data_IF_627435110933
#
_entry.id   IF_627435110933
#
_cell.length_a   1.000
_cell.length_b   1.000
_cell.length_c   1.000
_cell.angle_alpha   90.00
_cell.angle_beta   90.00
_cell.angle_gamma   90.00
#
_symmetry.space_group_name_H-M   'P 1'
#
loop_
_entity.id
_entity.type
_entity.pdbx_description
1 polymer ?
#
# COMPACT_ATOMS: atom_id res chain seq x y z
N UNK A 1 4.64 -35.76 -9.27
CA UNK A 1 3.96 -35.76 -10.49
C UNK A 1 2.51 -35.42 -9.73
N UNK A 2 1.55 -34.60 -10.14
CA UNK A 2 0.41 -34.54 -9.66
C UNK A 2 -0.54 -35.52 -10.06
N UNK A 3 -0.58 -36.48 -10.78
CA UNK A 3 -1.26 -37.35 -10.78
C UNK A 3 -1.80 -38.42 -10.04
N UNK A 4 -2.83 -38.57 -9.65
CA UNK A 4 -2.96 -39.81 -9.15
C UNK A 4 -2.20 -40.89 -9.83
N UNK A 5 -1.81 -41.81 -8.96
CA UNK A 5 -1.65 -43.44 -8.98
C UNK A 5 -2.28 -43.90 -10.19
N UNK A 6 -1.81 -44.28 -11.67
CA UNK A 6 -2.71 -44.77 -12.44
C UNK A 6 -3.36 -43.93 -13.61
N UNK A 7 -3.23 -42.76 -12.86
CA UNK A 7 -3.79 -41.35 -13.36
C UNK A 7 -2.79 -40.54 -14.76
N UNK A 8 -3.80 -40.16 -15.97
CA UNK A 8 -2.93 -39.24 -16.81
C UNK A 8 -3.39 -37.72 -17.27
N UNK A 9 -2.27 -36.79 -16.42
CA UNK A 9 -2.75 -35.39 -16.61
C UNK A 9 -2.12 -34.95 -17.74
N UNK A 10 -2.94 -33.45 -18.41
CA UNK A 10 -2.60 -33.20 -19.92
C UNK A 10 -3.08 -31.66 -19.68
N UNK A 11 -2.14 -30.56 -20.08
CA UNK A 11 -2.73 -29.41 -19.99
C UNK A 11 -3.62 -28.90 -21.16
N UNK A 12 -4.61 -28.11 -20.76
CA UNK A 12 -5.80 -27.26 -22.11
C UNK A 12 -4.86 -27.70 -23.16
N UNK A 13 -4.00 -27.25 -23.77
CA UNK A 13 -3.27 -27.27 -24.94
C UNK A 13 -3.31 -28.66 -25.95
N UNK A 14 -2.92 -28.98 -24.98
CA UNK A 14 -3.29 -30.89 -25.05
C UNK A 14 -4.51 -31.20 -25.56
N UNK A 15 -5.12 -31.17 -24.59
CA UNK A 15 -6.89 -31.69 -24.05
C UNK A 15 -7.30 -31.29 -25.53
N UNK A 16 -7.17 -29.63 -25.65
CA UNK A 16 -7.81 -29.38 -27.26
C UNK A 16 -7.38 -30.05 -28.05
N UNK A 17 -6.20 -30.47 -28.16
CA UNK A 17 -5.44 -31.14 -29.90
C UNK A 17 -6.28 -32.34 -29.59
N UNK A 18 -6.72 -33.12 -28.60
CA UNK A 18 -7.10 -34.26 -28.41
C UNK A 18 -8.79 -34.11 -28.11
N UNK A 19 -9.54 -33.00 -28.27
CA UNK A 19 -11.02 -32.94 -28.39
C UNK A 19 -11.52 -33.52 -29.40
N UNK A 20 -11.44 -34.36 -30.70
CA UNK A 20 -11.91 -34.45 -31.66
C UNK A 20 -11.86 -36.01 -31.79
N UNK A 21 -10.97 -36.79 -30.52
CA UNK A 21 -10.99 -38.06 -30.58
C UNK A 21 -11.92 -38.62 -28.95
N UNK A 22 -13.39 -39.00 -29.22
CA UNK A 22 -13.81 -39.30 -28.57
C UNK A 22 -13.11 -40.21 -27.49
N UNK A 23 -12.22 -41.65 -27.35
CA UNK A 23 -11.18 -42.10 -26.27
C UNK A 23 -10.69 -41.63 -25.38
N UNK A 24 -10.46 -39.97 -25.50
CA UNK A 24 -9.73 -39.14 -25.08
C UNK A 24 -10.21 -37.74 -24.32
N UNK A 25 -11.83 -38.41 -23.90
CA UNK A 25 -12.04 -37.55 -22.83
C UNK A 25 -11.29 -36.93 -21.39
N UNK A 26 -11.35 -35.66 -21.60
CA UNK A 26 -10.94 -35.30 -19.84
C UNK A 26 -12.17 -34.54 -19.12
N UNK A 27 -11.86 -34.92 -17.69
CA UNK A 27 -12.13 -34.19 -16.20
C UNK A 27 -11.38 -32.29 -16.33
N UNK A 28 -11.86 -31.66 -15.88
CA UNK A 28 -11.13 -30.43 -15.96
C UNK A 28 -10.98 -30.23 -14.55
N UNK A 29 -9.55 -29.97 -14.28
CA UNK A 29 -8.99 -30.00 -13.08
C UNK A 29 -8.64 -28.61 -12.08
N UNK A 30 -9.27 -27.43 -13.16
CA UNK A 30 -9.21 -26.36 -13.04
C UNK A 30 -7.44 -25.90 -13.22
N UNK A 31 -6.91 -24.57 -12.96
CA UNK A 31 -5.64 -23.91 -13.23
C UNK A 31 -4.30 -24.78 -11.78
N UNK A 32 -3.45 -25.17 -12.14
CA UNK A 32 -2.84 -25.78 -11.44
C UNK A 32 -1.55 -25.33 -11.48
N UNK A 33 -1.09 -25.39 -10.20
CA UNK A 33 0.17 -24.57 -10.17
C UNK A 33 1.54 -25.92 -10.00
N UNK A 34 2.13 -25.63 -11.25
CA UNK A 34 3.54 -26.68 -11.67
C UNK A 34 5.12 -26.44 -11.21
N UNK A 35 5.37 -27.06 -11.24
CA UNK A 35 6.73 -26.98 -9.96
C UNK A 35 7.83 -27.05 -11.11
N UNK A 36 8.29 -25.62 -11.76
CA UNK A 36 9.40 -25.04 -12.44
C UNK A 36 8.85 -23.95 -13.55
N UNK A 37 7.52 -24.17 -13.70
CA UNK A 37 6.51 -23.49 -14.68
C UNK A 37 6.37 -21.71 -14.27
N UNK A 38 6.64 -21.29 -13.32
CA UNK A 38 6.61 -20.21 -13.17
C UNK A 38 5.21 -19.24 -12.96
N UNK A 39 3.82 -20.07 -13.64
CA UNK A 39 2.60 -19.98 -14.15
C UNK A 39 1.66 -20.63 -13.85
N UNK A 40 0.66 -20.91 -13.36
CA UNK A 40 -1.06 -21.55 -13.17
C UNK A 40 -0.75 -22.35 -14.83
N UNK A 41 -1.33 -23.56 -14.76
CA UNK A 41 -1.37 -23.73 -16.28
C UNK A 41 -2.91 -24.76 -16.06
N UNK A 42 -4.25 -24.80 -16.99
CA UNK A 42 -5.45 -25.39 -17.08
C UNK A 42 -5.05 -26.28 -17.43
N UNK A 43 -5.69 -27.58 -15.75
CA UNK A 43 -4.82 -29.31 -16.69
C UNK A 43 -6.44 -29.85 -16.22
N UNK A 44 -6.26 -30.80 -17.49
CA UNK A 44 -7.43 -32.08 -17.62
C UNK A 44 -6.92 -33.47 -16.85
N UNK A 45 -7.70 -34.02 -15.89
CA UNK A 45 -7.23 -35.68 -16.38
C UNK A 45 -8.09 -36.46 -17.14
N UNK A 46 -7.58 -37.39 -18.07
CA UNK A 46 -7.56 -38.13 -18.95
C UNK A 46 -9.05 -39.20 -18.17
N UNK A 47 -10.21 -39.55 -18.80
CA UNK A 47 -11.27 -40.69 -18.69
C UNK A 47 -10.50 -41.75 -19.37
N UNK A 48 -10.87 -42.91 -18.73
CA UNK A 48 -10.47 -44.42 -19.76
C UNK A 48 -11.02 -45.67 -18.64
N UNK A 49 -10.94 -46.90 -19.30
CA UNK A 49 -11.00 -48.18 -18.15
C UNK A 49 -10.54 -48.49 -17.22
N UNK A 50 -9.07 -48.04 -18.34
CA UNK A 50 -7.70 -48.37 -17.46
C UNK A 50 -6.85 -47.29 -16.07
N UNK A 51 -7.53 -46.21 -16.57
CA UNK A 51 -6.78 -45.23 -15.76
C UNK A 51 -7.86 -44.93 -14.64
N UNK A 52 -7.44 -44.15 -13.86
CA UNK A 52 -7.71 -43.95 -12.33
C UNK A 52 -8.17 -42.52 -12.52
N UNK A 53 -9.55 -41.81 -12.82
CA UNK A 53 -9.87 -40.74 -12.99
C UNK A 53 -9.84 -39.76 -11.82
N UNK A 54 -9.18 -39.17 -11.54
CA UNK A 54 -9.07 -37.91 -10.94
C UNK A 54 -10.77 -37.51 -10.41
N UNK A 55 -10.88 -37.29 -8.88
CA UNK A 55 -11.69 -36.43 -8.48
C UNK A 55 -11.71 -35.29 -8.65
N UNK A 56 -12.20 -34.00 -8.84
CA UNK A 56 -12.22 -32.92 -9.87
C UNK A 56 -11.94 -31.88 -7.92
N UNK A 57 -12.98 -32.43 -7.38
CA UNK A 57 -12.78 -31.77 -5.72
C UNK A 57 -11.73 -32.13 -4.70
N UNK A 58 -10.87 -33.06 -5.40
CA UNK A 58 -9.01 -32.91 -4.28
C UNK A 58 -8.34 -32.15 -5.19
N UNK A 59 -8.41 -31.54 -6.46
CA UNK A 59 -7.43 -30.37 -6.75
C UNK A 59 -8.17 -29.38 -7.25
N UNK A 60 -9.03 -28.57 -5.77
CA UNK A 60 -9.26 -27.26 -5.64
C UNK A 60 -8.21 -26.48 -5.09
N UNK A 61 -7.01 -27.11 -4.93
CA UNK A 61 -6.18 -26.40 -3.91
C UNK A 61 -4.92 -25.58 -4.60
N UNK A 62 -5.35 -25.47 -6.30
CA UNK A 62 -4.37 -24.20 -7.13
C UNK A 62 -5.36 -23.05 -6.97
N UNK A 63 -5.72 -22.56 -6.18
CA UNK A 63 -5.86 -21.27 -6.45
C UNK A 63 -5.39 -20.21 -7.32
N UNK A 64 -6.04 -19.42 -8.56
CA UNK A 64 -6.01 -18.47 -9.03
C UNK A 64 -6.53 -17.19 -8.14
N UNK A 65 -5.47 -16.21 -7.35
CA UNK A 65 -6.36 -15.04 -6.53
C UNK A 65 -6.99 -13.95 -7.75
N UNK A 66 -7.15 -14.42 -8.48
CA UNK A 66 -7.83 -13.52 -9.89
C UNK A 66 -9.34 -14.09 -10.01
N UNK A 67 -9.52 -15.12 -9.44
CA UNK A 67 -10.95 -16.24 -9.60
C UNK A 67 -11.32 -16.24 -8.52
N UNK A 68 -11.09 -15.85 -7.29
CA UNK A 68 -11.99 -16.10 -5.92
C UNK A 68 -12.93 -15.16 -5.74
N UNK A 69 -14.47 -15.08 -6.75
CA UNK A 69 -15.56 -14.14 -6.51
C UNK A 69 -15.71 -13.66 -5.02
N UNK A 70 -15.21 -14.64 -3.93
CA UNK A 70 -15.86 -14.62 -2.75
C UNK A 70 -14.28 -13.58 -1.96
N UNK A 71 -13.19 -12.88 -2.92
CA UNK A 71 -12.28 -12.78 -2.10
C UNK A 71 -11.86 -11.30 -2.43
N UNK A 72 -13.48 -10.21 -2.11
CA UNK A 72 -12.78 -8.75 -2.49
C UNK A 72 -11.63 -8.57 -2.72
N UNK A 73 -11.35 -7.60 -3.32
CA UNK A 73 -10.07 -6.98 -3.40
C UNK A 73 -10.35 -6.19 -2.26
N UNK A 74 -9.39 -6.10 -0.54
CA UNK A 74 -9.72 -4.91 -0.01
C UNK A 74 -10.03 -3.27 -0.56
N UNK A 75 -10.85 -2.31 -0.29
CA UNK A 75 -11.01 -1.09 -0.39
C UNK A 75 -11.19 -0.33 0.61
N UNK A 76 -10.00 0.65 1.46
CA UNK A 76 -9.86 1.22 1.77
C UNK A 76 -9.83 3.37 1.52
N UNK A 77 -10.51 4.21 2.65
CA UNK A 77 -10.55 5.45 2.83
C UNK A 77 -9.43 5.21 4.24
N UNK A 78 -7.92 6.42 4.52
CA UNK A 78 -7.81 6.39 5.42
C UNK A 78 -8.28 8.27 5.80
N UNK A 79 -8.47 8.57 6.81
CA UNK A 79 -9.17 9.83 7.04
C UNK A 79 -8.11 10.55 8.06
N UNK A 80 -8.00 11.78 7.34
CA UNK A 80 -7.02 12.58 8.47
C UNK A 80 -7.34 12.44 9.82
N UNK A 81 -6.54 12.10 10.35
CA UNK A 81 -6.59 12.14 11.92
C UNK A 81 -7.03 13.66 12.50
N UNK A 82 -8.11 13.53 13.35
CA UNK A 82 -8.55 14.72 14.34
C UNK A 82 -7.38 14.89 15.17
N UNK A 83 -7.19 16.32 15.09
CA UNK A 83 -6.17 16.82 16.04
C UNK A 83 -7.15 17.56 17.14
N UNK A 84 -6.61 17.35 18.63
CA UNK A 84 -7.10 17.39 19.37
C UNK A 84 -6.58 18.57 20.10
N UNK A 85 -5.23 18.83 19.80
CA UNK A 85 -3.86 19.40 20.22
C UNK A 85 -4.20 20.95 20.09
N UNK A 86 -3.10 21.97 19.72
CA UNK A 86 -2.89 23.35 18.95
C UNK A 86 -3.21 22.63 17.77
N UNK A 87 -4.01 24.05 17.07
CA UNK A 87 -4.15 24.30 15.93
C UNK A 87 -3.09 24.27 14.74
N UNK A 88 -2.01 25.19 15.51
CA UNK A 88 -0.28 24.72 14.68
C UNK A 88 -0.16 23.33 14.62
N UNK A 89 -0.64 22.43 14.95
CA UNK A 89 0.15 21.03 15.27
C UNK A 89 -1.19 20.09 13.99
N UNK A 90 -1.88 20.52 13.43
CA UNK A 90 -2.56 19.91 12.49
C UNK A 90 -2.29 19.09 11.18
N UNK A 91 -0.94 19.81 10.42
CA UNK A 91 -0.45 19.27 9.78
C UNK A 91 0.61 17.93 10.09
N UNK A 92 0.54 17.47 11.40
CA UNK A 92 0.75 16.54 11.47
C UNK A 92 0.16 15.38 11.34
N UNK A 93 -1.41 15.58 12.06
CA UNK A 93 -2.44 14.79 11.89
C UNK A 93 -2.84 14.47 10.22
N UNK A 94 -2.38 15.30 9.50
CA UNK A 94 -2.54 15.27 7.92
C UNK A 94 -1.84 14.63 7.45
N UNK A 95 -0.09 14.70 7.80
CA UNK A 95 0.95 14.40 7.50
C UNK A 95 1.04 12.95 7.04
N UNK A 96 0.49 12.68 9.05
CA UNK A 96 0.76 11.15 9.24
C UNK A 96 0.30 10.48 8.00
N UNK A 97 -1.69 10.96 7.63
CA UNK A 97 -2.40 10.14 6.92
C UNK A 97 -2.14 10.02 5.82
N UNK A 98 -1.61 11.02 5.20
CA UNK A 98 -1.01 11.01 3.89
C UNK A 98 -0.02 10.23 3.57
N UNK A 99 0.72 10.11 4.39
CA UNK A 99 1.98 8.87 4.39
C UNK A 99 1.48 7.53 4.75
N UNK A 100 0.43 7.43 5.70
CA UNK A 100 -0.22 5.71 5.67
C UNK A 100 -0.83 5.54 4.34
N UNK A 101 -2.30 6.55 3.68
CA UNK A 101 -2.14 6.22 2.24
C UNK A 101 -1.26 6.09 1.69
N UNK A 102 0.02 6.55 1.35
CA UNK A 102 1.23 5.91 0.46
C UNK A 102 1.39 4.74 0.82
N UNK A 103 2.00 4.23 1.88
CA UNK A 103 2.42 2.91 2.43
C UNK A 103 1.26 1.77 1.94
N UNK A 104 0.16 2.51 2.42
CA UNK A 104 -0.67 0.95 2.16
C UNK A 104 -1.26 0.78 0.87
N UNK A 105 -1.26 2.11 0.13
CA UNK A 105 -1.27 1.69 -1.83
C UNK A 105 -0.24 0.92 -1.97
N UNK A 106 0.82 1.22 -1.33
CA UNK A 106 1.90 0.17 -1.67
C UNK A 106 2.13 -1.42 -1.96
N UNK A 107 1.02 -1.86 -0.72
CA UNK A 107 1.28 -2.86 -0.27
C UNK A 107 0.52 -3.54 -1.51
N UNK A 108 -0.18 -2.92 -2.56
CA UNK A 108 -0.35 -3.65 -3.82
C UNK A 108 -2.22 -4.12 -4.38
N UNK A 109 -2.59 -5.08 -4.21
CA UNK A 109 -3.56 -5.61 -4.44
C UNK A 109 -4.91 -5.25 -3.20
N UNK A 110 -4.73 -3.62 -3.19
CA UNK A 110 -5.90 -3.08 -1.95
C UNK A 110 -6.06 -1.60 -2.62
N UNK A 111 -7.42 -1.54 -3.20
CA UNK A 111 -8.11 -0.36 -3.56
C UNK A 111 -7.85 0.68 -2.40
N UNK A 112 -6.79 2.20 -2.54
CA UNK A 112 -7.21 2.85 -1.27
C UNK A 112 -7.38 4.32 -1.98
N UNK A 113 -8.65 5.05 -1.56
CA UNK A 113 -9.00 5.86 -1.69
C UNK A 113 -8.13 7.04 -1.69
N UNK A 114 -8.11 7.72 -2.92
CA UNK A 114 -6.46 8.82 -2.79
C UNK A 114 -7.37 9.83 -2.02
N UNK A 115 -6.20 10.96 -1.25
CA UNK A 115 -6.20 11.89 -0.37
C UNK A 115 -6.99 12.89 -0.95
N UNK A 116 -7.16 13.63 -2.49
CA UNK A 116 -8.04 14.45 -3.19
C UNK A 116 -9.49 14.20 -3.53
N UNK A 117 -9.77 12.86 -3.40
CA UNK A 117 -11.16 12.22 -2.65
C UNK A 117 -11.72 12.32 -1.74
N UNK A 118 -11.02 11.97 -0.48
CA UNK A 118 -11.26 12.26 0.75
C UNK A 118 -11.60 13.79 0.91
N UNK A 119 -10.23 14.72 0.30
CA UNK A 119 -11.17 16.03 0.83
C UNK A 119 -11.97 16.69 -0.22
N UNK A 120 -12.27 16.49 -1.30
CA UNK A 120 -12.98 16.87 -2.51
C UNK A 120 -14.55 16.35 -1.66
N UNK A 121 -14.54 15.14 -0.91
CA UNK A 121 -15.77 14.57 -0.42
C UNK A 121 -16.13 15.23 1.11
N UNK A 122 -15.06 15.88 1.71
CA UNK A 122 -15.40 16.60 3.02
C UNK A 122 -15.64 15.76 3.80
N UNK A 123 -16.76 16.18 5.28
CA UNK A 123 -16.74 15.51 6.14
C UNK A 123 -18.33 15.10 6.30
N UNK A 124 -18.36 13.86 7.01
CA UNK A 124 -19.35 13.51 6.43
C UNK A 124 -19.73 12.34 7.24
N UNK A 125 -21.09 11.77 7.63
CA UNK A 125 -20.96 10.37 8.24
C UNK A 125 -20.73 9.78 7.51
N UNK A 126 -19.77 8.14 8.18
CA UNK A 126 -19.19 7.44 7.83
C UNK A 126 -19.62 6.19 6.71
N UNK A 127 -21.09 5.80 7.09
CA UNK A 127 -22.15 5.07 5.89
C UNK A 127 -22.52 5.83 4.80
N UNK A 128 -22.48 7.46 4.69
CA UNK A 128 -22.04 8.03 3.53
C UNK A 128 -20.67 8.21 3.03
N UNK A 129 -19.87 8.48 3.41
CA UNK A 129 -18.38 8.45 3.34
C UNK A 129 -18.28 7.48 2.82
N UNK A 130 -18.20 6.09 2.97
CA UNK A 130 -17.76 4.55 2.24
C UNK A 130 -18.93 4.75 0.98
N UNK A 131 -19.95 5.15 0.66
CA UNK A 131 -21.10 4.59 -0.47
C UNK A 131 -20.07 5.87 -1.41
N UNK A 132 -19.47 7.04 -1.14
CA UNK A 132 -18.80 8.15 -2.05
C UNK A 132 -17.39 8.06 -2.50
N UNK A 133 -16.81 7.76 -1.76
CA UNK A 133 -15.26 6.81 -1.90
C UNK A 133 -15.30 5.22 -2.20
N UNK A 134 -16.58 4.79 -2.45
CA UNK A 134 -16.82 3.03 -3.16
C UNK A 134 -15.89 2.11 -2.11
N UNK A 135 -15.78 2.63 -1.10
CA UNK A 135 -14.72 1.82 0.07
C UNK A 135 -15.22 1.11 0.95
N UNK A 136 -14.98 -0.39 1.60
CA UNK A 136 -15.50 -1.08 2.13
C UNK A 136 -15.03 -0.66 4.04
N UNK A 137 -13.88 -0.28 4.17
CA UNK A 137 -13.13 -0.36 4.84
C UNK A 137 -12.60 1.53 5.07
N UNK A 138 -13.02 2.14 6.61
CA UNK A 138 -12.70 3.50 6.62
C UNK A 138 -12.02 3.46 8.15
N UNK A 139 -10.74 3.69 7.84
CA UNK A 139 -9.81 3.91 9.15
C UNK A 139 -9.70 6.00 9.51
N UNK A 140 -10.22 5.77 10.45
CA UNK A 140 -10.45 7.60 11.04
C UNK A 140 -8.98 7.24 12.53
N UNK A 141 -9.09 8.00 12.94
CA UNK A 141 -8.36 8.11 14.28
C UNK A 141 -8.51 10.13 14.97
N UNK A 142 -7.48 9.59 15.88
CA UNK A 142 -7.48 11.56 16.90
C UNK A 142 -6.00 11.06 16.75
N UNK A 143 -5.29 12.76 16.66
CA UNK A 143 -3.79 12.41 17.18
C UNK A 143 -4.12 13.79 18.14
N UNK A 144 -3.31 13.76 19.18
CA UNK A 144 -3.13 14.68 20.61
C UNK A 144 -1.89 14.87 21.06
N UNK A 145 -1.37 15.68 20.33
CA UNK A 145 0.10 16.52 20.79
C UNK A 145 -0.21 17.02 22.11
N UNK A 146 1.20 16.48 23.38
CA UNK A 146 1.02 17.08 24.77
C UNK A 146 2.65 17.61 25.06
N UNK A 147 3.03 18.55 24.48
CA UNK A 147 3.99 18.80 24.22
C UNK A 147 5.50 17.97 24.75
N UNK A 148 5.96 17.15 25.42
CA UNK A 148 6.30 15.78 25.10
C UNK A 148 6.17 14.42 25.12
N UNK A 149 4.98 14.65 25.06
CA UNK A 149 3.88 13.39 25.23
C UNK A 149 2.73 13.32 23.75
N UNK A 150 2.79 12.37 22.98
CA UNK A 150 1.34 12.34 22.25
C UNK A 150 0.63 10.99 22.51
N UNK A 151 -0.42 10.92 22.75
CA UNK A 151 -1.90 10.20 22.64
C UNK A 151 -2.37 10.08 20.62
N UNK A 152 -1.94 8.72 19.89
CA UNK A 152 -2.67 8.56 19.01
C UNK A 152 -3.80 7.74 19.23
N UNK A 153 -4.70 7.44 18.42
CA UNK A 153 -6.01 6.19 18.43
C UNK A 153 -6.29 6.52 16.98
N UNK A 154 -6.59 5.07 16.25
CA UNK A 154 -7.07 4.82 15.17
C UNK A 154 -7.60 3.80 15.21
N UNK A 155 -8.68 3.39 14.57
CA UNK A 155 -9.81 2.30 14.41
C UNK A 155 -10.05 1.99 12.73
N UNK A 156 -10.75 0.56 12.63
CA UNK A 156 -10.60 0.71 11.35
C UNK A 156 -12.32 -0.20 11.53
N UNK A 157 -13.10 1.09 10.68
CA UNK A 157 -14.68 0.65 10.34
C UNK A 157 -14.82 -0.45 9.55
N UNK A 158 -15.53 -1.55 9.85
CA UNK A 158 -15.90 -2.00 7.86
C UNK A 158 -17.75 -1.52 7.83
N UNK A 159 -17.89 -1.38 6.83
CA UNK A 159 -19.22 -0.52 6.11
C UNK A 159 -20.30 -1.96 5.89
N UNK A 160 -19.76 -2.67 5.71
CA UNK A 160 -20.72 -4.11 5.51
C UNK A 160 -21.39 -5.05 6.70
N UNK A 161 -20.49 -4.94 7.88
CA UNK A 161 -20.40 -5.20 9.10
C UNK A 161 -20.77 -4.39 10.20
N UNK A 162 -20.99 -3.05 9.65
CA UNK A 162 -21.03 -1.60 10.37
C UNK A 162 -20.90 -1.52 11.61
N UNK A 163 -19.38 -2.25 11.80
CA UNK A 163 -19.23 -2.64 13.25
C UNK A 163 -17.40 -2.37 12.95
N UNK A 164 -16.88 -1.54 14.05
CA UNK A 164 -15.41 -1.21 14.27
C UNK A 164 -14.94 -2.45 14.31
N UNK A 165 -13.90 -3.15 13.53
CA UNK A 165 -13.23 -4.63 13.32
C UNK A 165 -11.61 -4.49 13.86
N UNK A 166 -11.14 -3.03 14.16
CA UNK A 166 -9.94 -3.01 14.60
C UNK A 166 -9.75 -1.89 15.37
N UNK A 167 -9.08 -1.21 16.59
CA UNK A 167 -8.46 -0.40 17.50
C UNK A 167 -7.19 -0.73 17.70
N UNK A 168 -6.10 0.74 17.90
CA UNK A 168 -4.78 0.85 18.50
C UNK A 168 -4.85 1.98 19.14
N UNK A 169 -3.76 1.90 20.12
CA UNK A 169 -3.68 3.18 20.98
C UNK A 169 -2.31 3.30 21.10
N UNK A 170 -1.31 4.73 21.10
CA UNK A 170 -0.48 4.60 21.30
C UNK A 170 0.07 5.68 22.11
N UNK A 171 0.50 6.32 23.18
CA UNK A 171 0.30 7.21 24.65
C UNK A 171 2.20 6.81 24.87
N UNK A 172 3.12 7.82 23.75
CA UNK A 172 4.40 7.68 23.79
C UNK A 172 4.95 8.96 23.90
N UNK A 173 6.14 8.76 23.65
CA UNK A 173 7.41 10.28 23.82
C UNK A 173 7.05 11.06 22.10
N UNK A 174 6.78 12.55 22.18
CA UNK A 174 6.84 13.21 21.10
C UNK A 174 8.05 12.25 19.79
N UNK A 175 8.77 12.57 20.69
CA UNK A 175 10.36 11.71 19.73
C UNK A 175 10.20 10.45 19.49
N UNK A 176 9.33 9.58 19.86
CA UNK A 176 8.73 8.11 19.07
C UNK A 176 8.29 8.15 18.18
N UNK A 177 7.42 9.37 17.57
CA UNK A 177 6.49 9.87 16.43
C UNK A 177 6.79 9.09 15.45
N UNK A 178 8.19 9.73 14.88
CA UNK A 178 8.57 8.86 13.68
C UNK A 178 8.20 7.16 13.28
N UNK A 179 8.40 6.55 14.60
CA UNK A 179 8.52 5.08 14.64
C UNK A 179 7.04 4.62 14.34
N UNK A 180 6.19 5.38 15.04
CA UNK A 180 4.40 4.42 15.24
C UNK A 180 4.28 4.18 13.34
N UNK A 181 4.33 5.19 12.57
CA UNK A 181 4.34 5.10 11.37
C UNK A 181 4.03 3.64 10.92
N UNK A 182 5.07 3.09 10.92
CA UNK A 182 5.52 1.52 10.78
C UNK A 182 4.28 0.49 11.28
N UNK A 183 4.24 0.73 12.45
CA UNK A 183 3.12 -0.28 13.06
C UNK A 183 1.89 0.06 12.71
N UNK A 184 1.35 1.34 12.28
CA UNK A 184 0.16 1.91 12.32
C UNK A 184 -0.51 1.05 10.71
N UNK A 185 0.74 1.42 9.85
CA UNK A 185 0.38 0.54 8.86
C UNK A 185 0.29 -1.07 8.60
N UNK A 186 1.05 -1.31 9.41
CA UNK A 186 1.27 -2.85 9.50
C UNK A 186 -0.42 -3.32 10.45
N UNK A 187 -0.36 -2.94 11.40
CA UNK A 187 -1.90 -3.34 11.96
C UNK A 187 -2.81 -3.27 10.91
N UNK A 188 -3.52 -2.14 10.13
CA UNK A 188 -3.97 -2.30 8.93
C UNK A 188 -3.92 -2.86 8.11
N UNK A 189 -2.53 -3.48 7.84
CA UNK A 189 -2.83 -4.46 6.18
C UNK A 189 -2.70 -5.68 7.18
N UNK A 190 -2.59 -5.80 8.47
CA UNK A 190 -2.68 -7.51 9.09
C UNK A 190 -4.22 -7.82 8.96
N UNK A 191 -4.83 -6.58 9.20
CA UNK A 191 -6.53 -6.60 9.71
C UNK A 191 -6.89 -7.15 8.34
N UNK A 192 -6.76 -6.56 7.03
CA UNK A 192 -6.99 -6.56 5.79
C UNK A 192 -6.17 -7.98 4.94
N UNK A 193 -6.01 -8.50 5.89
CA UNK A 193 -5.06 -9.75 5.67
C UNK A 193 -4.47 -9.72 3.99
N UNK A 194 -3.46 -8.67 4.08
CA UNK A 194 -2.71 -8.19 3.18
C UNK A 194 -1.10 -7.97 3.66
N UNK A 195 -0.08 -7.79 2.95
CA UNK A 195 1.19 -7.74 3.44
C UNK A 195 2.25 -6.49 2.62
N UNK A 196 2.84 -5.83 2.96
CA UNK A 196 4.11 -5.14 2.24
C UNK A 196 4.36 -6.16 1.24
N UNK A 197 4.60 -5.31 0.19
CA UNK A 197 5.29 -6.01 -0.75
C UNK A 197 7.15 -5.57 -0.95
N UNK A 198 7.38 -5.30 0.10
CA UNK A 198 8.61 -4.35 0.14
C UNK A 198 8.96 -4.40 1.93
N UNK A 199 9.91 -4.96 2.35
CA UNK A 199 10.43 -4.69 3.67
C UNK A 199 10.33 -3.54 4.28
N UNK A 200 9.86 -2.52 5.26
CA UNK A 200 10.29 -1.14 5.72
C UNK A 200 11.55 -1.43 6.92
N UNK A 201 12.30 -0.63 6.26
CA UNK A 201 13.60 -0.44 7.44
C UNK A 201 13.34 0.63 8.16
N UNK A 202 13.22 0.70 9.25
CA UNK A 202 13.05 1.78 10.62
C UNK A 202 14.76 2.26 10.71
N UNK A 203 15.01 2.85 9.81
CA UNK A 203 16.52 3.89 10.41
C UNK A 203 15.90 4.84 11.65
N UNK A 204 16.58 5.54 12.17
CA UNK A 204 16.38 6.25 12.97
C UNK A 204 16.58 7.65 12.83
N UNK A 205 15.03 8.14 12.69
CA UNK A 205 14.83 9.65 11.89
C UNK A 205 15.26 10.62 12.91
N UNK A 206 15.64 11.86 12.82
CA UNK A 206 15.47 12.57 13.56
C UNK A 206 13.85 13.32 13.54
N UNK A 207 13.82 13.59 15.01
CA UNK A 207 12.17 14.05 14.83
C UNK A 207 11.98 15.45 14.76
N UNK A 208 12.86 15.91 14.75
CA UNK A 208 12.86 17.78 14.10
C UNK A 208 12.79 17.59 12.68
N UNK A 209 13.77 16.88 12.07
CA UNK A 209 14.12 16.88 10.63
C UNK A 209 12.51 16.25 9.82
N UNK A 210 12.26 15.10 10.90
CA UNK A 210 10.83 14.27 10.15
C UNK A 210 9.46 15.49 10.42
N UNK A 211 9.64 16.38 11.32
CA UNK A 211 8.06 17.60 11.67
C UNK A 211 8.47 18.97 10.60
N UNK A 212 10.30 19.17 10.12
CA UNK A 212 10.00 19.77 9.04
C UNK A 212 9.39 18.99 7.93
N UNK A 213 10.04 18.04 7.44
CA UNK A 213 9.58 17.44 6.39
C UNK A 213 7.58 17.42 6.13
N UNK A 214 7.08 17.34 7.73
CA UNK A 214 5.53 16.96 7.43
C UNK A 214 4.94 18.43 7.49
N UNK A 215 5.91 19.63 8.26
CA UNK A 215 5.62 20.84 7.84
C UNK A 215 5.27 21.22 6.13
N UNK A 216 6.65 21.11 5.63
CA UNK A 216 6.70 21.48 4.33
C UNK A 216 5.80 20.85 3.32
N UNK A 217 5.71 19.20 3.65
CA UNK A 217 4.52 18.37 2.82
C UNK A 217 3.09 19.00 2.64
N UNK A 218 2.86 19.39 4.45
CA UNK A 218 1.42 19.89 4.67
C UNK A 218 1.30 21.36 3.00
N UNK A 219 2.46 22.19 3.68
CA UNK A 219 2.47 23.88 2.90
C UNK A 219 2.62 23.45 1.75
N UNK A 220 3.37 22.42 0.74
CA UNK A 220 3.04 22.05 -0.50
C UNK A 220 2.13 21.52 -0.97
N UNK A 221 1.23 20.45 -0.14
CA UNK A 221 -0.15 19.90 -0.81
C UNK A 221 -1.47 20.83 -0.65
N UNK A 222 -1.13 21.98 0.24
CA UNK A 222 -2.08 23.07 -0.21
C UNK A 222 -1.97 24.47 -0.55
N UNK A 223 -0.65 24.25 -1.15
CA UNK A 223 -0.26 25.43 -1.93
C UNK A 223 -1.41 26.10 -2.40
N UNK A 224 -1.43 27.47 -2.85
CA UNK A 224 -1.92 28.40 -3.58
C UNK A 224 -1.26 29.13 -4.49
N UNK A 225 0.14 29.23 -4.07
CA UNK A 225 0.81 30.06 -5.50
C UNK A 225 1.91 29.68 -5.29
N UNK A 226 3.00 30.18 -6.20
CA UNK A 226 4.74 29.44 -6.55
C UNK A 226 5.39 30.28 -4.81
N UNK A 227 4.77 30.63 -3.93
CA UNK A 227 5.23 31.21 -2.40
C UNK A 227 5.50 29.96 -1.54
N UNK A 228 4.26 29.77 -1.56
CA UNK A 228 3.91 28.20 -0.52
C UNK A 228 5.05 27.47 -1.28
N UNK A 229 5.83 27.18 -2.33
CA UNK A 229 6.34 25.88 -2.64
C UNK A 229 7.71 26.46 -2.52
N UNK A 230 8.11 27.62 -2.38
CA UNK A 230 9.54 28.11 -2.12
C UNK A 230 9.42 28.11 -0.57
N UNK A 231 8.14 28.45 0.03
CA UNK A 231 8.46 28.38 2.10
C UNK A 231 8.44 26.90 1.97
N UNK A 232 7.84 25.79 1.37
CA UNK A 232 7.97 24.34 1.25
C UNK A 232 9.43 23.34 1.41
N UNK A 233 10.07 24.28 0.10
CA UNK A 233 11.19 24.45 -0.37
C UNK A 233 12.43 24.42 1.00
N UNK A 234 12.25 25.55 1.42
CA UNK A 234 12.95 26.22 2.44
C UNK A 234 12.55 24.95 3.97
N UNK A 235 11.82 24.71 4.19
CA UNK A 235 11.40 23.76 4.91
C UNK A 235 11.73 21.93 5.06
N UNK A 236 11.86 21.83 3.66
CA UNK A 236 12.37 20.90 3.21
C UNK A 236 14.16 21.10 3.23
N UNK A 237 14.80 21.53 3.16
CA UNK A 237 16.16 21.98 3.23
C UNK A 237 16.32 21.90 4.75
N UNK A 238 15.82 22.49 5.44
CA UNK A 238 16.06 22.34 6.88
C UNK A 238 16.24 20.97 7.51
N UNK A 239 14.87 20.31 7.31
CA UNK A 239 14.62 18.98 7.54
C UNK A 239 15.70 17.95 6.49
N UNK A 240 16.84 18.08 5.31
CA UNK A 240 17.91 17.69 4.90
C UNK A 240 18.76 17.95 5.59
N UNK A 241 18.75 19.08 6.28
CA UNK A 241 20.24 19.71 7.13
C UNK A 241 20.13 18.77 8.14
N UNK A 242 19.29 18.61 9.20
CA UNK A 242 18.90 17.35 10.27
C UNK A 242 19.11 16.36 9.74
N UNK A 243 18.64 15.55 8.96
CA UNK A 243 19.19 14.66 9.01
C UNK A 243 18.72 14.04 7.25
N UNK A 244 20.00 13.83 6.32
CA UNK A 244 20.30 14.05 4.95
C UNK A 244 19.58 12.23 4.69
N UNK A 245 19.67 11.61 5.62
CA UNK A 245 19.08 9.58 5.20
C UNK A 245 17.46 10.00 5.49
N UNK A 246 16.98 11.01 5.39
CA UNK A 246 14.98 11.38 4.85
C UNK A 246 15.06 11.33 3.48
N UNK A 247 15.43 10.01 2.72
CA UNK A 247 15.17 10.19 1.25
C UNK A 247 14.07 10.78 0.65
N UNK A 248 13.00 10.51 1.67
CA UNK A 248 11.40 11.22 1.14
C UNK A 248 11.62 12.43 1.43
N UNK A 249 12.47 12.94 1.82
CA UNK A 249 12.15 14.78 1.91
C UNK A 249 13.43 15.45 0.78
N UNK A 250 13.92 14.18 0.16
CA UNK A 250 14.76 14.91 -0.74
C UNK A 250 13.78 14.49 -2.74
N UNK A 251 13.20 13.78 -2.38
CA UNK A 251 12.13 13.74 -3.31
C UNK A 251 11.27 14.31 -3.17
N UNK A 252 10.64 14.33 -2.40
CA UNK A 252 9.25 15.88 -2.07
C UNK A 252 9.83 17.04 -2.97
N UNK A 253 11.24 17.22 -2.14
CA UNK A 253 12.26 18.38 -2.42
C UNK A 253 12.36 18.63 -4.43
N UNK A 254 13.14 17.45 -4.77
CA UNK A 254 12.88 17.07 -6.46
C UNK A 254 11.65 17.18 -7.00
N UNK A 255 10.39 16.81 -6.25
CA UNK A 255 9.32 16.63 -7.00
C UNK A 255 8.80 17.88 -6.73
N UNK A 256 8.94 19.20 -5.92
CA UNK A 256 8.38 20.81 -6.26
C UNK A 256 9.58 21.26 -7.19
N UNK A 257 10.68 21.28 -7.68
CA UNK A 257 11.36 21.30 -9.42
C UNK A 257 10.55 20.77 -10.33
N UNK A 258 10.41 19.94 -10.51
CA UNK A 258 10.06 19.23 -11.36
C UNK A 258 8.38 19.47 -11.84
N UNK A 259 7.43 19.94 -10.69
CA UNK A 259 6.30 20.51 -10.88
C UNK A 259 6.48 22.22 -11.26
N UNK A 260 7.39 22.54 -10.91
CA UNK A 260 7.35 24.42 -11.98
C UNK A 260 8.52 24.26 -12.82
N UNK A 261 8.41 23.22 -13.38
CA UNK A 261 9.02 22.80 -14.98
C UNK A 261 10.72 22.78 -14.99
N UNK A 262 11.62 22.86 -13.43
CA UNK A 262 12.67 22.98 -13.10
C UNK A 262 13.48 21.08 -13.16
N UNK A 263 13.27 21.08 -14.62
CA UNK A 263 13.45 19.36 -14.38
C UNK A 263 15.69 18.94 -14.05
N UNK A 264 15.94 20.14 -14.47
CA UNK A 264 17.36 19.77 -14.38
C UNK A 264 18.43 19.83 -12.60
N UNK A 265 17.33 20.87 -12.08
CA UNK A 265 17.41 21.16 -10.58
C UNK A 265 16.79 19.78 -10.05
N UNK A 266 15.29 19.08 -10.44
CA UNK A 266 14.86 17.91 -9.90
C UNK A 266 15.37 16.52 -10.02
N UNK A 267 16.47 16.98 -11.46
CA UNK A 267 17.26 15.43 -11.79
C UNK A 267 19.21 15.69 -10.39
N UNK A 268 19.35 16.73 -10.23
CA UNK A 268 20.69 17.08 -9.61
C UNK A 268 19.69 16.35 -8.07
N UNK A 269 18.41 16.37 -7.82
CA UNK A 269 18.25 16.34 -6.31
C UNK A 269 17.58 14.80 -6.40
N UNK A 270 17.23 14.14 -7.60
CA UNK A 270 16.50 12.22 -7.72
C UNK A 270 17.76 11.41 -7.81
N UNK A 271 18.59 11.90 -8.63
CA UNK A 271 19.93 11.16 -9.06
C UNK A 271 20.58 10.53 -7.72
N UNK A 272 21.31 11.71 -6.86
CA UNK A 272 22.01 11.28 -5.67
C UNK A 272 21.19 10.62 -4.91
N UNK A 273 19.55 10.94 -4.48
CA UNK A 273 18.46 10.55 -3.47
C UNK A 273 18.31 8.80 -3.60
N UNK A 274 18.28 8.50 -5.18
CA UNK A 274 18.31 7.44 -5.60
C UNK A 274 19.31 6.45 -5.08
N UNK A 275 20.46 6.96 -5.26
CA UNK A 275 22.06 6.47 -4.88
C UNK A 275 21.96 6.08 -3.93
N UNK A 276 21.90 7.07 -2.63
CA UNK A 276 21.56 7.17 -0.98
C UNK A 276 20.64 6.04 -1.16
N UNK A 277 19.39 5.67 -1.26
CA UNK A 277 18.17 4.73 -1.05
C UNK A 277 19.12 3.73 -1.11
N UNK A 278 19.37 3.28 -2.67
CA UNK A 278 19.85 2.13 -3.10
C UNK A 278 21.27 1.86 -1.86
N UNK A 279 21.81 2.49 -1.44
CA UNK A 279 23.28 2.27 -0.31
C UNK A 279 22.79 1.93 0.80
N UNK A 280 21.70 2.28 1.31
CA UNK A 280 20.61 2.65 3.06
C UNK A 280 19.91 1.19 2.82
N UNK A 281 19.61 0.59 1.22
CA UNK A 281 18.18 -0.53 1.08
C UNK A 281 17.22 -0.25 1.03
N UNK A 282 16.79 1.37 1.00
CA UNK A 282 15.59 2.39 0.86
C UNK A 282 14.91 1.72 0.00
N UNK A 283 14.50 0.38 -0.43
CA UNK A 283 13.50 0.37 -1.69
C UNK A 283 11.91 1.41 -2.18
N UNK A 284 11.29 1.79 -0.89
CA UNK A 284 10.34 2.72 -1.00
C UNK A 284 10.79 4.10 -1.44
N UNK A 285 12.21 4.84 -0.84
CA UNK A 285 12.69 5.89 -1.28
C UNK A 285 13.41 5.67 -3.15
N UNK A 286 14.29 4.45 -3.28
CA UNK A 286 14.35 4.25 -4.72
C UNK A 286 12.96 4.23 -5.06
N UNK A 287 11.93 3.39 -5.34
CA UNK A 287 10.63 3.71 -5.55
C UNK A 287 10.37 4.80 -6.36
N UNK A 288 10.20 5.45 -5.09
CA UNK A 288 9.82 7.24 -5.23
C UNK A 288 10.42 7.88 -6.29
N UNK A 289 12.50 7.70 -6.31
CA UNK A 289 13.06 8.50 -7.08
C UNK A 289 12.92 8.16 -8.65
N UNK A 290 12.91 6.76 -8.89
CA UNK A 290 13.11 6.18 -10.18
C UNK A 290 11.56 6.66 -10.68
N UNK A 291 9.80 6.36 -10.40
CA UNK A 291 8.98 6.98 -10.59
C UNK A 291 9.07 8.74 -10.98
N UNK A 292 9.92 9.15 -10.36
CA UNK A 292 10.12 10.70 -10.50
C UNK A 292 10.93 11.26 -11.84
N UNK A 293 11.90 10.20 -11.74
CA UNK A 293 12.71 10.46 -13.20
C UNK A 293 12.27 9.92 -14.42
N UNK A 294 11.44 8.89 -14.19
CA UNK A 294 10.74 8.12 -15.53
C UNK A 294 9.48 9.15 -15.77
#
# INVERSE_FOLDING_TARGET
SMAVEGGVFVSKEVHDQLSNQKEFEGVSLGLQKMKGAGRVIEVFGLKGEKLNEPNPKDYKENYCPCCDSNKEVPSIAIIPFRNKGKKKDDFFAYGICSELISDVSSAGLIRVASKKQIEDVGELPIDELSKKLDVRYIANGELWRMDEMFQLVIELYDSKEKRIIWSDNWEENWDDLPMIKGSLSDGILKVLNTKHKVEKKTDTIDTKAYEFYLKAKHKYEKRENTDDTEIARGLLNKAIELDDNLIVTKNLLGKTYKEMGDYDKAMEIYTPALAQAKELGDKQGMGNSLNNIG
#
